data_IF_925435445101
#
_entry.id   IF_925435445101
#
_cell.length_a   1.000
_cell.length_b   1.000
_cell.length_c   1.000
_cell.angle_alpha   90.00
_cell.angle_beta   90.00
_cell.angle_gamma   90.00
#
_symmetry.space_group_name_H-M   'P 1'
#
loop_
_entity.id
_entity.type
_entity.pdbx_description
1 polymer ?
#
# COMPACT_ATOMS: atom_id res chain seq x y z
N UNK A 1 14.33 -3.86 -15.58
CA UNK A 1 14.94 -5.11 -14.64
C UNK A 1 16.69 -4.73 -14.15
N UNK A 2 17.44 -4.76 -15.02
CA UNK A 2 18.62 -5.03 -14.55
C UNK A 2 19.13 -3.89 -13.08
N UNK A 3 18.75 -2.62 -12.89
CA UNK A 3 18.71 -1.43 -12.05
C UNK A 3 18.18 -2.49 -10.80
N UNK A 4 16.58 -2.50 -10.39
CA UNK A 4 15.97 -3.39 -10.22
C UNK A 4 16.39 -4.14 -9.11
N UNK A 5 17.18 -5.20 -10.50
CA UNK A 5 17.92 -6.12 -9.46
C UNK A 5 19.32 -5.78 -8.70
N UNK A 6 20.08 -4.94 -9.12
CA UNK A 6 21.10 -4.39 -8.21
C UNK A 6 20.28 -3.82 -6.99
N UNK A 7 19.37 -2.99 -7.19
CA UNK A 7 18.48 -2.05 -6.32
C UNK A 7 18.37 -3.20 -5.24
N UNK A 8 17.68 -4.50 -5.71
CA UNK A 8 17.33 -5.45 -4.72
C UNK A 8 19.02 -6.70 -4.59
N UNK A 9 19.78 -6.40 -4.56
CA UNK A 9 20.73 -7.32 -4.66
C UNK A 9 21.83 -8.06 -5.95
N UNK A 10 20.58 -8.97 -5.87
CA UNK A 10 20.77 -9.81 -7.35
C UNK A 10 19.15 -10.18 -8.15
N UNK A 11 19.16 -10.57 -8.48
CA UNK A 11 18.56 -11.01 -10.02
C UNK A 11 17.19 -12.18 -9.24
N UNK A 12 18.05 -12.74 -7.90
CA UNK A 12 17.33 -14.01 -7.77
C UNK A 12 16.69 -13.27 -6.80
N UNK A 13 17.13 -12.57 -5.79
CA UNK A 13 16.14 -11.24 -4.76
C UNK A 13 15.30 -10.91 -4.97
N UNK A 14 15.51 -11.11 -6.71
CA UNK A 14 14.26 -10.56 -6.84
C UNK A 14 12.79 -11.40 -7.21
N UNK A 15 13.03 -12.55 -7.14
CA UNK A 15 12.26 -13.44 -7.17
C UNK A 15 11.13 -13.63 -5.95
N UNK A 16 10.07 -13.68 -5.86
CA UNK A 16 8.83 -14.07 -5.04
C UNK A 16 8.21 -12.44 -4.36
N UNK A 17 8.34 -11.30 -5.44
CA UNK A 17 7.91 -9.86 -5.23
C UNK A 17 6.57 -10.34 -5.38
N UNK A 18 5.55 -9.72 -5.38
CA UNK A 18 4.02 -8.88 -5.98
C UNK A 18 4.42 -8.11 -6.93
N UNK A 19 3.15 -8.13 -8.36
CA UNK A 19 2.85 -6.99 -8.95
C UNK A 19 2.65 -5.49 -8.01
N UNK A 20 1.74 -5.55 -6.83
CA UNK A 20 1.95 -4.47 -6.28
C UNK A 20 3.01 -3.58 -5.94
N UNK A 21 3.60 -4.28 -5.21
CA UNK A 21 5.03 -4.18 -5.06
C UNK A 21 5.81 -3.60 -6.20
N UNK A 22 5.77 -4.12 -6.79
CA UNK A 22 6.86 -3.71 -8.23
C UNK A 22 6.00 -2.13 -8.99
N UNK A 23 4.69 -1.90 -8.76
CA UNK A 23 4.48 -0.93 -9.43
C UNK A 23 4.65 0.01 -8.26
N UNK A 24 4.05 0.02 -7.19
CA UNK A 24 3.84 1.06 -6.28
C UNK A 24 6.08 1.24 -6.17
N UNK A 25 7.15 0.55 -6.47
CA UNK A 25 8.26 1.00 -6.50
C UNK A 25 8.71 1.60 -7.68
N UNK A 26 7.84 1.06 -8.86
CA UNK A 26 8.27 1.97 -9.99
C UNK A 26 7.71 3.31 -9.92
N UNK A 27 6.16 3.27 -9.42
CA UNK A 27 5.74 4.05 -9.83
C UNK A 27 5.81 5.39 -8.40
N UNK A 28 5.48 5.03 -6.95
CA UNK A 28 5.42 5.79 -5.75
C UNK A 28 4.00 5.95 -5.69
N UNK A 29 3.54 5.31 -6.52
CA UNK A 29 1.81 5.31 -6.40
C UNK A 29 1.51 4.04 -4.80
N UNK A 30 -0.20 4.22 -5.01
CA UNK A 30 -0.30 3.67 -4.32
C UNK A 30 -1.00 1.94 -4.98
N UNK A 31 -0.41 0.84 -4.32
CA UNK A 31 -1.09 -0.13 -5.12
C UNK A 31 -2.08 -1.22 -4.51
N UNK A 32 -3.07 -1.74 -4.70
CA UNK A 32 -4.44 -2.48 -4.55
C UNK A 32 -4.16 -4.22 -5.24
N UNK A 33 -4.55 -4.58 -4.63
CA UNK A 33 -4.98 -5.74 -4.97
C UNK A 33 -6.53 -6.47 -5.02
N UNK A 34 -7.10 -7.02 -5.80
CA UNK A 34 -8.36 -7.74 -5.82
C UNK A 34 -8.41 -9.11 -6.20
N UNK A 35 -8.50 -9.80 -5.54
CA UNK A 35 -8.61 -11.47 -5.61
C UNK A 35 -10.34 -11.80 -6.39
N UNK A 36 -10.40 -12.39 -7.42
CA UNK A 36 -11.61 -12.70 -7.70
C UNK A 36 -11.72 -14.09 -7.89
N UNK A 37 -11.41 -15.30 -7.03
CA UNK A 37 -11.23 -16.08 -6.62
C UNK A 37 -12.23 -17.48 -5.46
N UNK A 38 -12.69 -18.21 -5.91
CA UNK A 38 -13.80 -19.15 -5.19
C UNK A 38 -13.87 -18.60 -3.93
N UNK A 39 -12.30 -18.92 -2.82
CA UNK A 39 -12.80 -19.42 -1.25
C UNK A 39 -11.61 -18.84 -0.58
N UNK A 40 -12.33 -17.39 -0.65
CA UNK A 40 -11.18 -16.85 0.45
C UNK A 40 -13.05 -16.24 1.87
N UNK A 41 -13.05 -16.74 2.68
CA UNK A 41 -13.61 -15.96 4.00
C UNK A 41 -12.96 -14.95 4.31
N UNK A 42 -13.74 -13.83 5.08
CA UNK A 42 -12.81 -12.76 5.03
C UNK A 42 -11.69 -12.32 6.22
N UNK A 43 -11.21 -13.29 6.09
CA UNK A 43 -10.02 -12.61 6.37
C UNK A 43 -8.94 -11.64 6.21
N UNK A 44 -9.01 -10.22 7.04
CA UNK A 44 -8.25 -9.68 7.22
C UNK A 44 -8.23 -8.51 6.01
N UNK A 45 -9.10 -7.85 5.41
CA UNK A 45 -9.54 -6.79 4.42
C UNK A 45 -9.30 -6.78 3.36
N UNK A 46 -9.04 -8.11 2.66
CA UNK A 46 -9.46 -8.56 1.21
C UNK A 46 -10.90 -8.53 0.77
N UNK A 47 -11.50 -7.59 0.25
CA UNK A 47 -12.89 -7.20 0.06
C UNK A 47 -12.95 -8.76 -0.87
N UNK A 48 -13.78 -9.49 -0.77
CA UNK A 48 -14.42 -10.65 -1.67
C UNK A 48 -15.20 -9.90 -2.59
N UNK A 49 -14.83 -9.86 -3.79
CA UNK A 49 -16.12 -9.20 -4.65
C UNK A 49 -16.76 -10.10 -5.63
N UNK A 50 -16.55 -11.31 -5.76
CA UNK A 50 -17.01 -12.69 -6.60
C UNK A 50 -17.54 -13.52 -5.78
N UNK A 51 -19.26 -14.11 -5.73
CA UNK A 51 -19.64 -15.21 -5.25
C UNK A 51 -19.40 -15.80 -6.71
N UNK A 52 -18.97 -17.03 -6.05
CA UNK A 52 -18.94 -18.35 -7.63
C UNK A 52 -20.28 -18.19 -9.12
N UNK A 53 -19.84 -18.36 -10.13
CA UNK A 53 -20.59 -18.14 -11.33
C UNK A 53 -21.15 -16.78 -11.57
N UNK A 54 -20.93 -15.46 -10.98
CA UNK A 54 -21.50 -14.42 -11.20
C UNK A 54 -20.60 -13.74 -11.66
N UNK A 55 -20.65 -12.64 -13.20
CA UNK A 55 -20.22 -11.74 -13.64
C UNK A 55 -20.33 -10.37 -12.85
N UNK A 56 -19.82 -9.81 -12.03
CA UNK A 56 -20.36 -8.67 -10.88
C UNK A 56 -20.26 -7.40 -12.33
N UNK A 57 -21.02 -6.49 -12.27
CA UNK A 57 -21.61 -5.64 -13.16
C UNK A 57 -20.35 -4.48 -12.28
N UNK A 58 -20.33 -4.42 -10.61
CA UNK A 58 -19.98 -3.62 -9.62
C UNK A 58 -18.33 -3.46 -10.22
N UNK A 59 -17.55 -4.39 -10.58
CA UNK A 59 -16.31 -4.39 -10.89
C UNK A 59 -16.27 -4.14 -12.10
N UNK A 60 -16.66 -4.17 -13.14
CA UNK A 60 -16.45 -3.20 -14.17
C UNK A 60 -16.34 -2.13 -14.08
N UNK A 61 -17.69 -1.49 -13.58
CA UNK A 61 -17.42 -0.05 -13.24
C UNK A 61 -16.28 0.26 -12.24
N UNK A 62 -16.35 -0.29 -11.60
CA UNK A 62 -15.02 -0.21 -10.86
C UNK A 62 -13.66 -0.38 -11.43
N UNK A 63 -13.50 -0.92 -12.40
CA UNK A 63 -11.83 -1.25 -13.53
C UNK A 63 -12.40 -0.22 -13.90
N UNK A 64 -13.72 0.28 -14.63
CA UNK A 64 -13.54 1.13 -15.48
C UNK A 64 -13.13 2.45 -15.04
N UNK A 65 -13.89 2.93 -13.90
CA UNK A 65 -13.85 4.31 -12.98
C UNK A 65 -11.90 4.29 -13.18
N UNK A 66 -11.62 3.17 -12.99
CA UNK A 66 -10.38 3.40 -12.73
C UNK A 66 -9.12 3.77 -13.39
N UNK A 67 -9.64 3.01 -14.54
CA UNK A 67 -8.91 2.99 -16.16
C UNK A 67 -9.24 4.27 -16.29
N UNK A 68 -10.15 5.39 -16.24
CA UNK A 68 -10.70 6.86 -16.77
C UNK A 68 -9.71 7.50 -15.90
N UNK A 69 -8.75 7.19 -14.30
CA UNK A 69 -8.45 7.69 -13.55
C UNK A 69 -6.97 7.61 -13.88
N UNK A 70 -6.04 7.96 -12.90
CA UNK A 70 -4.38 8.08 -12.77
C UNK A 70 -4.38 6.46 -12.56
N UNK A 71 -4.78 5.38 -12.74
CA UNK A 71 -4.55 3.96 -12.12
C UNK A 71 -4.01 3.36 -13.70
N UNK A 72 -2.75 2.66 -13.12
CA UNK A 72 -2.13 1.50 -14.04
C UNK A 72 -3.01 0.44 -13.30
N UNK A 73 -3.84 -0.82 -14.27
CA UNK A 73 -4.08 -1.81 -14.03
C UNK A 73 -3.57 -2.91 -14.98
N UNK A 74 -3.89 -3.75 -13.85
CA UNK A 74 -3.10 -5.32 -14.57
C UNK A 74 -3.55 -6.55 -13.96
N UNK A 75 -3.70 -7.62 -14.46
CA UNK A 75 -4.28 -8.91 -14.15
C UNK A 75 -3.48 -10.07 -14.09
N UNK A 76 -3.88 -11.49 -13.34
CA UNK A 76 -3.46 -12.71 -13.39
C UNK A 76 -3.88 -13.91 -13.23
N UNK A 77 -3.90 -14.78 -14.34
CA UNK A 77 -4.45 -16.02 -13.94
C UNK A 77 -3.18 -16.36 -12.91
N UNK A 78 -3.50 -17.32 -12.00
CA UNK A 78 -2.60 -17.55 -10.73
C UNK A 78 -3.22 -19.46 -10.58
N UNK A 79 -2.35 -20.14 -11.05
CA UNK A 79 -3.12 -21.49 -10.49
C UNK A 79 -1.63 -21.96 -9.00
N UNK A 80 -2.05 -22.90 -8.41
CA UNK A 80 -0.97 -23.42 -7.29
C UNK A 80 -0.71 -24.66 -8.07
N UNK A 81 0.89 -25.24 -7.84
CA UNK A 81 1.47 -25.84 -8.21
C UNK A 81 1.81 -26.27 -9.14
N UNK A 82 1.73 -25.69 -10.56
CA UNK A 82 2.39 -25.67 -12.22
C UNK A 82 3.69 -25.00 -11.95
N UNK A 83 4.76 -25.67 -12.82
CA UNK A 83 5.92 -25.16 -13.02
C UNK A 83 5.57 -24.16 -14.02
N UNK A 84 6.17 -22.79 -14.25
CA UNK A 84 6.53 -22.02 -15.43
C UNK A 84 6.23 -22.84 -16.69
N UNK A 85 5.62 -21.81 -17.95
CA UNK A 85 4.76 -21.63 -18.17
C UNK A 85 3.32 -22.88 -18.29
N UNK A 86 2.35 -23.19 -18.39
CA UNK A 86 1.22 -23.86 -18.71
C UNK A 86 0.04 -23.03 -19.72
N UNK A 87 0.17 -22.67 -20.72
CA UNK A 87 -0.96 -22.28 -21.30
C UNK A 87 -2.19 -22.83 -21.64
N UNK A 88 -3.31 -22.27 -20.68
CA UNK A 88 -4.98 -22.48 -20.85
C UNK A 88 -5.03 -23.13 -22.63
N UNK A 89 -6.11 -24.10 -22.87
CA UNK A 89 -6.31 -24.43 -23.76
C UNK A 89 -6.92 -23.27 -24.66
N UNK A 90 -7.17 -21.92 -23.94
CA UNK A 90 -8.23 -20.75 -24.13
C UNK A 90 -7.04 -19.89 -24.69
N UNK A 91 -5.25 -20.25 -24.70
CA UNK A 91 -4.52 -19.26 -24.84
C UNK A 91 -3.66 -18.11 -23.75
N UNK A 92 -4.54 -18.63 -22.77
CA UNK A 92 -4.02 -17.93 -21.21
C UNK A 92 -3.27 -18.26 -20.62
N UNK A 93 -1.70 -17.67 -20.78
CA UNK A 93 -0.65 -18.11 -20.04
C UNK A 93 -0.76 -17.66 -18.50
N UNK A 94 -0.59 -19.25 -17.44
CA UNK A 94 -0.62 -18.95 -16.17
C UNK A 94 0.40 -18.25 -15.62
N UNK A 95 0.22 -17.95 -14.10
CA UNK A 95 1.18 -16.60 -13.17
C UNK A 95 1.94 -16.15 -14.26
N UNK A 96 1.66 -15.19 -15.27
CA UNK A 96 1.90 -13.66 -16.05
C UNK A 96 1.00 -13.08 -15.97
N UNK A 97 1.89 -11.68 -15.53
CA UNK A 97 0.89 -10.27 -15.82
C UNK A 97 0.42 -9.74 -16.73
N UNK A 98 -1.04 -9.42 -16.76
CA UNK A 98 -1.23 -8.66 -17.95
C UNK A 98 -1.18 -7.62 -17.41
N UNK A 99 -0.86 -6.48 -18.39
CA UNK A 99 -1.24 -4.92 -18.55
C UNK A 99 -3.02 -5.30 -19.01
N UNK A 100 -4.05 -4.30 -18.08
CA UNK A 100 -4.78 -4.06 -18.94
C UNK A 100 -4.39 -2.34 -19.89
N UNK A 101 -4.92 -2.62 -21.34
CA UNK A 101 -4.61 -1.43 -21.80
C UNK A 101 -5.91 -0.36 -22.07
N UNK A 102 -7.02 -1.13 -22.46
CA UNK A 102 -8.41 -0.26 -22.51
C UNK A 102 -9.26 -1.22 -22.11
N UNK A 103 -10.65 -0.56 -22.00
CA UNK A 103 -12.00 -1.32 -21.59
C UNK A 103 -13.26 -0.39 -21.97
N UNK A 104 -14.34 -0.33 -22.55
CA UNK A 104 -15.45 -0.42 -22.34
C UNK A 104 -16.96 -1.14 -22.79
N UNK A 105 -18.06 -0.53 -22.62
CA UNK A 105 -19.17 -1.12 -23.88
C UNK A 105 -19.24 -0.51 -24.90
N UNK A 106 -19.11 -1.27 -25.79
CA UNK A 106 -19.20 -1.26 -27.33
C UNK A 106 -20.04 -2.28 -27.99
N UNK A 107 -21.28 -1.37 -28.17
CA UNK A 107 -22.63 -1.75 -28.68
C UNK A 107 -23.43 -2.60 -27.37
N UNK A 108 -23.54 -3.68 -27.32
CA UNK A 108 -24.23 -4.85 -26.49
C UNK A 108 -23.06 -5.72 -26.04
N UNK A 109 -21.77 -5.27 -26.16
CA UNK A 109 -20.60 -6.16 -25.33
C UNK A 109 -19.75 -5.22 -24.61
N UNK A 110 -19.28 -5.85 -23.57
CA UNK A 110 -18.10 -5.23 -22.71
C UNK A 110 -17.04 -6.16 -22.36
N UNK A 111 -15.87 -5.16 -23.64
CA UNK A 111 -15.27 -5.65 -24.11
C UNK A 111 -13.79 -5.04 -23.68
N UNK A 112 -12.78 -5.21 -22.97
CA UNK A 112 -11.36 -4.88 -22.74
C UNK A 112 -10.43 -6.14 -23.47
N UNK A 113 -9.00 -4.69 -23.64
CA UNK A 113 -8.07 -5.32 -24.49
C UNK A 113 -6.67 -5.51 -23.43
N UNK A 114 -6.35 -6.79 -23.43
CA UNK A 114 -5.30 -7.29 -22.47
C UNK A 114 -3.70 -7.32 -23.11
N UNK A 115 -2.89 -7.08 -22.54
CA UNK A 115 -1.46 -6.93 -23.58
C UNK A 115 -0.76 -7.84 -22.10
N UNK A 116 0.18 -8.86 -23.11
CA UNK A 116 1.14 -9.91 -21.87
C UNK A 116 2.33 -9.77 -22.74
N UNK A 117 3.58 -9.24 -22.04
CA UNK A 117 4.85 -9.35 -22.37
C UNK A 117 5.07 -10.70 -23.45
N UNK A 118 5.95 -10.08 -24.06
CA UNK A 118 6.59 -11.03 -25.09
C UNK A 118 7.42 -12.12 -24.81
N UNK A 119 7.83 -13.11 -25.33
CA UNK A 119 8.97 -14.04 -24.94
C UNK A 119 10.12 -13.31 -25.69
N UNK A 120 11.44 -13.91 -25.38
CA UNK A 120 12.53 -13.62 -26.08
C UNK A 120 12.75 -14.06 -27.43
N UNK A 121 11.53 -14.74 -28.52
CA UNK A 121 11.21 -14.35 -28.84
C UNK A 121 10.66 -13.45 -30.13
N UNK A 122 10.11 -12.27 -29.14
CA UNK A 122 9.65 -11.73 -29.65
C UNK A 122 7.97 -11.98 -29.64
N UNK A 123 7.62 -13.54 -29.05
CA UNK A 123 6.40 -13.75 -29.57
C UNK A 123 5.59 -14.06 -28.61
N UNK A 124 4.02 -13.79 -28.60
CA UNK A 124 2.79 -14.06 -27.17
C UNK A 124 2.28 -14.86 -27.86
N UNK A 125 1.81 -15.59 -26.95
CA UNK A 125 0.61 -16.82 -27.15
C UNK A 125 -0.81 -15.78 -26.45
N UNK A 126 -1.45 -15.71 -27.60
CA UNK A 126 -2.39 -14.49 -27.06
C UNK A 126 -3.81 -15.77 -26.92
N UNK A 127 -4.60 -15.26 -27.12
CA UNK A 127 -6.10 -15.61 -26.54
C UNK A 127 -6.94 -15.97 -27.73
N UNK A 128 -7.83 -17.13 -28.28
CA UNK A 128 -7.74 -17.78 -28.93
C UNK A 128 -9.65 -18.30 -28.61
N UNK A 129 -10.47 -17.28 -27.96
CA UNK A 129 -11.47 -17.42 -27.28
C UNK A 129 -12.52 -16.63 -28.30
N UNK A 130 -13.26 -15.98 -28.38
CA UNK A 130 -14.63 -15.01 -28.33
C UNK A 130 -13.66 -13.90 -28.19
N UNK A 131 -14.12 -13.03 -29.31
CA UNK A 131 -13.26 -11.59 -29.38
C UNK A 131 -11.23 -12.34 -29.93
N UNK A 132 -10.77 -13.43 -29.83
CA UNK A 132 -9.60 -13.01 -30.73
C UNK A 132 -9.62 -12.43 -32.27
N UNK A 133 -7.98 -12.70 -32.57
CA UNK A 133 -7.89 -11.76 -33.62
C UNK A 133 -8.81 -12.48 -35.20
N UNK A 134 -8.80 -13.99 -34.90
CA UNK A 134 -9.28 -14.81 -35.84
C UNK A 134 -11.21 -14.80 -35.30
N UNK A 135 -11.55 -14.24 -34.29
CA UNK A 135 -12.90 -14.38 -34.15
C UNK A 135 -13.83 -14.20 -34.79
N UNK A 136 -15.14 -15.01 -35.24
CA UNK A 136 -16.70 -14.71 -36.11
C UNK A 136 -17.19 -13.69 -35.24
N UNK A 137 -17.01 -13.50 -34.30
CA UNK A 137 -17.43 -12.39 -33.41
C UNK A 137 -17.41 -10.91 -33.89
N UNK A 138 -16.16 -11.02 -34.44
CA UNK A 138 -16.02 -9.63 -35.14
C UNK A 138 -16.78 -8.71 -36.42
N UNK A 139 -17.40 -7.70 -36.36
CA UNK A 139 -18.23 -6.93 -37.24
C UNK A 139 -16.78 -6.26 -37.72
N UNK A 140 -17.24 -5.36 -38.98
CA UNK A 140 -16.35 -4.36 -39.54
C UNK A 140 -17.04 -3.02 -38.95
N UNK A 141 -17.80 -2.86 -38.38
CA UNK A 141 -17.59 -1.33 -37.65
C UNK A 141 -17.00 -1.43 -35.69
N UNK A 142 -16.95 -2.70 -34.89
CA UNK A 142 -16.66 -2.92 -34.59
C UNK A 142 -14.86 -3.22 -34.11
N UNK A 143 -14.26 -3.63 -35.52
CA UNK A 143 -13.07 -3.62 -36.05
C UNK A 143 -12.13 -2.01 -36.22
N UNK A 144 -13.36 -1.68 -37.19
CA UNK A 144 -12.99 0.08 -37.16
C UNK A 144 -12.65 0.98 -36.16
N UNK A 145 -13.98 0.72 -35.05
CA UNK A 145 -13.56 1.15 -33.38
C UNK A 145 -13.13 1.16 -32.60
N UNK A 146 -12.84 -0.21 -32.32
CA UNK A 146 -11.37 -0.51 -31.66
C UNK A 146 -10.06 -0.23 -32.31
N UNK A 147 -9.75 0.06 -33.29
CA UNK A 147 -8.71 0.14 -34.00
C UNK A 147 -8.08 -1.20 -34.13
N UNK A 148 -8.89 -2.52 -34.40
CA UNK A 148 -8.21 -3.66 -34.73
C UNK A 148 -7.47 -3.81 -35.89
N UNK A 149 -5.76 -4.92 -35.54
CA UNK A 149 -4.78 -4.98 -36.25
C UNK A 149 -4.91 -6.38 -36.35
N UNK A 150 -5.05 -7.01 -37.62
CA UNK A 150 -5.07 -8.46 -37.67
C UNK A 150 -3.53 -8.86 -37.49
N UNK A 151 -2.60 -8.53 -37.03
CA UNK A 151 -0.84 -8.67 -37.34
C UNK A 151 -0.20 -8.10 -36.64
N UNK A 152 -0.14 -7.98 -35.61
CA UNK A 152 0.59 -7.48 -34.45
C UNK A 152 0.92 -8.83 -33.02
N UNK A 153 1.97 -9.69 -33.26
CA UNK A 153 2.11 -10.60 -32.53
C UNK A 153 2.65 -9.81 -31.01
N UNK A 154 1.99 -8.61 -30.87
CA UNK A 154 2.92 -7.56 -30.00
C UNK A 154 2.40 -7.96 -28.29
N UNK A 155 1.56 -9.00 -28.17
CA UNK A 155 0.37 -9.83 -27.00
C UNK A 155 -0.91 -8.92 -26.54
N UNK A 156 -1.13 -8.60 -27.80
CA UNK A 156 -2.08 -7.54 -27.11
C UNK A 156 -3.45 -8.29 -27.80
N UNK A 157 -4.87 -8.54 -27.20
CA UNK A 157 -5.68 -8.85 -27.33
C UNK A 157 -7.11 -8.33 -26.64
N UNK A 158 -8.32 -8.89 -27.32
CA UNK A 158 -9.07 -8.34 -27.12
C UNK A 158 -9.67 -9.90 -26.06
N UNK A 159 -10.97 -9.10 -24.83
CA UNK A 159 -11.91 -10.60 -24.39
C UNK A 159 -13.21 -9.97 -23.79
N UNK A 160 -13.79 -10.57 -23.74
CA UNK A 160 -15.05 -9.95 -23.43
C UNK A 160 -14.75 -10.25 -21.67
N UNK A 161 -15.93 -9.29 -21.10
CA UNK A 161 -15.87 -9.02 -19.30
C UNK A 161 -15.93 -10.61 -18.54
N UNK A 162 -17.24 -11.40 -19.48
CA UNK A 162 -17.15 -12.50 -18.61
C UNK A 162 -16.35 -13.31 -18.63
N UNK A 163 -16.05 -13.53 -19.99
CA UNK A 163 -14.67 -14.64 -20.08
C UNK A 163 -13.13 -14.07 -19.01
N UNK A 164 -13.70 -13.09 -19.08
CA UNK A 164 -12.26 -12.34 -18.28
C UNK A 164 -12.62 -13.13 -17.00
N UNK A 165 -13.74 -12.92 -16.32
CA UNK A 165 -13.94 -13.12 -14.75
C UNK A 165 -13.99 -14.73 -14.98
N UNK A 166 -14.03 -15.75 -15.73
CA UNK A 166 -14.01 -17.16 -16.02
C UNK A 166 -12.49 -17.02 -15.84
N UNK A 167 -12.03 -16.37 -16.30
CA UNK A 167 -10.24 -17.21 -16.22
C UNK A 167 -8.92 -16.86 -15.63
N UNK A 168 -9.45 -15.04 -15.76
CA UNK A 168 -8.36 -14.26 -14.64
C UNK A 168 -8.60 -14.41 -12.82
N UNK A 169 -7.77 -14.63 -12.08
CA UNK A 169 -7.81 -14.67 -10.62
C UNK A 169 -7.54 -14.01 -10.10
N UNK A 170 -6.90 -12.95 -10.37
CA UNK A 170 -6.32 -11.56 -9.70
C UNK A 170 -6.14 -10.52 -10.51
N UNK A 171 -6.80 -8.81 -9.77
CA UNK A 171 -6.21 -7.92 -10.60
C UNK A 171 -5.72 -6.86 -9.15
N UNK A 172 -5.24 -5.93 -10.04
CA UNK A 172 -3.96 -5.29 -9.33
C UNK A 172 -4.22 -3.85 -9.91
N UNK A 173 -3.92 -2.88 -9.28
CA UNK A 173 -4.06 -1.57 -10.01
C UNK A 173 -3.40 -0.39 -8.66
N UNK A 174 -3.07 0.57 -9.52
CA UNK A 174 -1.91 1.36 -8.92
C UNK A 174 -2.40 2.92 -9.28
N UNK A 175 -2.63 3.52 -8.35
CA UNK A 175 -3.31 5.19 -8.35
C UNK A 175 -1.71 5.57 -8.41
N UNK A 176 -1.41 6.52 -9.57
CA UNK A 176 -0.13 7.12 -9.42
C UNK A 176 -0.58 8.47 -8.50
N UNK A 177 0.46 8.91 -8.00
CA UNK A 177 0.43 10.24 -7.36
C UNK A 177 0.97 11.19 -8.24
N UNK A 178 -0.35 12.37 -8.40
CA UNK A 178 -0.35 13.84 -8.83
C UNK A 178 0.27 14.02 -7.65
N UNK A 179 0.40 15.99 -8.14
CA UNK A 179 0.50 17.18 -7.47
C UNK A 179 -0.43 17.32 -6.69
N UNK A 180 -1.40 16.72 -6.46
CA UNK A 180 -2.77 17.29 -5.88
C UNK A 180 -2.57 16.41 -4.12
N UNK A 181 -1.33 15.63 -4.27
CA UNK A 181 -1.82 14.71 -2.63
C UNK A 181 -0.60 15.63 -1.76
N UNK A 182 -1.21 15.74 -0.81
CA UNK A 182 -0.69 16.06 0.60
C UNK A 182 0.00 14.59 1.16
N UNK A 183 1.39 14.46 1.00
CA UNK A 183 1.95 13.40 1.44
C UNK A 183 3.23 13.72 2.37
N UNK A 184 3.00 12.81 3.90
CA UNK A 184 3.42 12.78 5.19
C UNK A 184 4.38 11.73 4.88
N UNK A 185 5.67 11.73 5.11
CA UNK A 185 6.42 10.06 5.41
C UNK A 185 7.80 10.04 6.76
N UNK A 186 7.41 9.31 7.19
CA UNK A 186 8.22 9.35 8.40
C UNK A 186 8.65 8.13 8.18
N UNK A 187 10.27 7.91 8.43
CA UNK A 187 11.08 6.82 8.69
C UNK A 187 11.45 6.97 10.59
N UNK A 188 11.27 5.68 10.69
CA UNK A 188 11.52 5.47 11.96
C UNK A 188 11.65 4.07 12.30
N UNK A 189 12.14 3.52 13.59
CA UNK A 189 12.01 2.48 14.08
C UNK A 189 11.61 1.44 15.28
N UNK A 190 11.33 0.55 15.52
CA UNK A 190 11.19 -0.10 16.71
C UNK A 190 12.16 -0.65 17.08
N UNK A 191 12.94 0.32 18.52
CA UNK A 191 14.29 -0.56 18.83
C UNK A 191 14.05 -0.38 20.62
N UNK A 192 14.55 -1.39 21.55
CA UNK A 192 14.50 -0.99 23.10
C UNK A 192 12.83 -1.05 23.41
N UNK A 193 12.91 0.25 24.17
CA UNK A 193 11.58 0.52 24.86
C UNK A 193 10.18 0.93 23.48
N UNK A 194 11.09 1.07 22.26
CA UNK A 194 9.42 1.61 21.37
C UNK A 194 9.48 0.07 20.90
N UNK A 195 9.95 -0.87 21.23
CA UNK A 195 9.62 -2.34 20.50
C UNK A 195 8.27 -3.05 21.40
N UNK A 196 6.79 -1.87 21.72
CA UNK A 196 6.13 -2.26 22.48
C UNK A 196 5.12 -3.24 22.50
N UNK A 197 5.15 -3.77 21.01
CA UNK A 197 4.04 -4.77 20.45
C UNK A 197 2.74 -4.15 20.23
N UNK A 198 2.08 -5.00 20.35
CA UNK A 198 0.02 -4.81 20.07
C UNK A 198 -0.62 -4.91 21.42
N UNK A 199 -1.43 -4.45 21.69
CA UNK A 199 -2.26 -3.97 22.63
C UNK A 199 -2.22 -4.74 23.45
N UNK A 200 -2.17 -6.30 23.23
CA UNK A 200 -2.55 -7.46 24.05
C UNK A 200 -0.93 -7.26 25.07
N UNK A 201 -0.29 -6.04 25.27
CA UNK A 201 0.86 -6.39 26.02
C UNK A 201 1.24 -4.92 26.46
N UNK A 202 1.10 -4.75 27.80
CA UNK A 202 1.13 -3.78 28.63
C UNK A 202 2.31 -2.72 28.07
N UNK A 203 2.95 -3.27 27.52
CA UNK A 203 4.85 -2.29 26.40
C UNK A 203 4.07 -1.44 25.53
N UNK A 204 2.72 -2.03 25.23
CA UNK A 204 2.29 -1.26 23.66
C UNK A 204 2.34 0.27 23.84
N UNK A 205 2.37 0.78 24.68
CA UNK A 205 2.30 2.27 25.04
C UNK A 205 4.19 2.87 24.82
N UNK A 206 4.62 2.20 24.74
CA UNK A 206 6.15 2.33 24.17
C UNK A 206 6.04 2.61 22.73
N UNK A 207 5.11 2.21 22.31
CA UNK A 207 5.24 1.95 20.57
C UNK A 207 5.49 3.92 20.44
N UNK A 208 6.18 4.17 19.12
CA UNK A 208 5.90 5.41 18.51
C UNK A 208 4.45 5.93 18.63
N UNK A 209 4.50 7.16 18.87
CA UNK A 209 2.81 8.05 18.38
C UNK A 209 2.68 9.12 17.81
N UNK A 210 2.09 9.34 16.84
CA UNK A 210 2.09 10.43 16.26
C UNK A 210 0.65 11.37 16.48
N UNK A 211 0.55 12.34 16.16
CA UNK A 211 -1.07 13.00 16.62
C UNK A 211 -1.12 13.76 15.10
N UNK A 212 -2.42 13.40 14.89
CA UNK A 212 -2.90 13.26 13.54
C UNK A 212 -4.52 14.28 14.10
N UNK A 213 -4.56 15.51 13.30
CA UNK A 213 -5.01 16.64 13.30
C UNK A 213 -5.95 16.51 12.23
N UNK A 214 -7.69 16.24 12.59
CA UNK A 214 -8.87 16.07 11.35
C UNK A 214 -9.41 17.38 11.62
N UNK A 215 -9.15 18.57 11.09
CA UNK A 215 -10.15 20.06 11.27
C UNK A 215 -11.64 19.89 9.99
N UNK A 216 -11.00 19.11 8.62
CA UNK A 216 -12.26 19.05 7.59
C UNK A 216 -13.15 17.96 8.53
N UNK A 217 -14.46 17.41 8.24
CA UNK A 217 -15.49 16.19 7.93
C UNK A 217 -15.47 16.10 6.36
N UNK A 218 -15.10 14.38 6.58
CA UNK A 218 -15.04 13.34 5.21
C UNK A 218 -13.30 13.67 5.51
N UNK A 219 -12.65 14.12 5.70
CA UNK A 219 -11.21 13.71 5.13
C UNK A 219 -10.76 12.20 4.93
N UNK A 220 -10.45 11.67 3.76
CA UNK A 220 -9.97 10.52 3.49
C UNK A 220 -8.74 10.28 3.75
N UNK A 221 -7.98 9.48 4.15
CA UNK A 221 -6.63 9.13 3.89
C UNK A 221 -5.91 7.94 4.09
N UNK A 222 -5.35 8.00 3.15
CA UNK A 222 -4.33 6.63 2.87
C UNK A 222 -2.80 6.39 4.19
N UNK A 223 -3.05 5.64 4.35
CA UNK A 223 -2.19 5.38 5.76
C UNK A 223 -1.77 3.79 5.59
N UNK A 224 -0.32 3.79 4.99
CA UNK A 224 0.95 2.79 4.73
C UNK A 224 1.84 2.51 5.86
N UNK A 225 1.58 1.33 6.36
CA UNK A 225 3.07 1.29 7.14
C UNK A 225 3.68 0.28 6.18
N UNK A 226 4.92 0.75 6.39
CA UNK A 226 5.95 -0.52 5.23
C UNK A 226 7.34 -0.80 6.50
N UNK A 227 7.61 -2.28 6.57
CA UNK A 227 8.81 -2.68 7.06
C UNK A 227 9.80 -3.04 5.64
N UNK A 228 11.23 -3.14 6.23
CA UNK A 228 12.60 -3.51 5.17
C UNK A 228 11.72 -5.03 4.59
N UNK A 229 12.82 -4.86 2.77
CA UNK A 229 12.15 -6.25 2.49
C UNK A 229 12.65 -7.41 2.92
N UNK A 230 11.72 -8.51 3.00
CA UNK A 230 12.92 -9.88 3.80
C UNK A 230 13.04 -10.25 2.78
N UNK A 231 13.77 -9.99 1.53
CA UNK A 231 14.69 -10.54 0.50
C UNK A 231 15.92 -10.01 0.45
N UNK A 232 15.87 -8.14 0.81
CA UNK A 232 17.16 -7.71 1.36
C UNK A 232 18.10 -8.32 2.53
N UNK A 233 17.09 -9.02 3.74
CA UNK A 233 18.04 -9.17 4.62
C UNK A 233 18.22 -10.69 4.50
N UNK A 234 19.94 -10.50 4.79
CA UNK A 234 20.73 -11.68 4.98
C UNK A 234 20.24 -12.77 5.37
N UNK A 235 20.07 -13.76 5.29
CA UNK A 235 19.42 -15.47 5.70
C UNK A 235 17.93 -15.60 6.35
N UNK A 236 16.86 -14.57 6.20
CA UNK A 236 15.73 -14.67 6.64
C UNK A 236 14.61 -15.13 5.03
N UNK A 237 14.95 -16.00 4.00
CA UNK A 237 14.40 -16.09 3.23
C UNK A 237 13.12 -15.10 2.34
N UNK A 238 12.42 -16.04 1.99
CA UNK A 238 11.48 -14.67 1.24
C UNK A 238 10.16 -14.19 2.43
N UNK A 239 10.34 -14.62 3.49
CA UNK A 239 9.36 -14.71 4.56
C UNK A 239 9.47 -13.56 5.58
N UNK A 240 8.44 -13.25 5.71
CA UNK A 240 8.26 -11.63 6.97
C UNK A 240 8.14 -12.40 8.08
N UNK A 241 9.15 -12.38 9.19
CA UNK A 241 8.85 -13.02 10.93
C UNK A 241 8.23 -11.77 11.20
N UNK A 242 7.89 -10.79 11.13
CA UNK A 242 7.28 -9.70 12.15
C UNK A 242 5.89 -9.45 11.59
N UNK A 243 4.99 -9.52 11.96
CA UNK A 243 3.73 -9.01 11.67
C UNK A 243 3.58 -7.36 11.94
N UNK A 244 2.90 -6.71 11.23
CA UNK A 244 2.86 -4.96 11.45
C UNK A 244 1.67 -4.75 11.47
N UNK A 245 1.72 -3.90 12.11
CA UNK A 245 -0.40 -3.78 12.10
C UNK A 245 -0.23 -1.64 12.46
N UNK A 246 -1.23 -1.43 12.86
CA UNK A 246 -1.08 0.12 13.31
C UNK A 246 -2.63 0.46 14.05
N UNK A 247 -2.55 1.08 15.14
CA UNK A 247 -4.19 1.53 15.55
C UNK A 247 -4.30 3.26 15.46
N UNK A 248 -5.53 3.71 15.60
CA UNK A 248 -5.91 4.89 15.50
C UNK A 248 -6.62 4.94 16.84
N UNK A 249 -6.33 5.67 17.79
CA UNK A 249 -7.00 6.08 18.77
C UNK A 249 -7.47 7.36 18.81
N UNK A 250 -8.64 7.35 19.73
CA UNK A 250 -8.83 9.31 19.89
C UNK A 250 -7.76 9.74 20.78
N UNK A 251 -7.78 10.70 20.79
CA UNK A 251 -6.55 11.33 21.57
C UNK A 251 -7.14 11.74 23.37
N UNK A 252 -6.44 12.32 24.06
CA UNK A 252 -7.03 12.48 25.37
C UNK A 252 -8.08 13.76 25.15
N UNK A 253 -9.34 13.38 26.13
CA UNK A 253 -10.08 14.31 26.24
C UNK A 253 -9.36 15.95 26.85
N UNK A 254 -9.08 15.82 28.11
CA UNK A 254 -9.04 16.91 28.90
C UNK A 254 -7.79 17.99 27.64
N UNK A 255 -8.07 19.53 27.67
CA UNK A 255 -7.67 20.40 27.33
C UNK A 255 -6.04 20.56 26.49
N UNK A 256 -4.89 20.42 28.11
CA UNK A 256 -3.95 20.55 27.95
C UNK A 256 -3.22 19.35 28.12
N UNK A 257 -3.70 18.03 27.72
CA UNK A 257 -3.33 16.72 27.59
C UNK A 257 -3.27 16.43 25.91
N UNK A 258 -4.29 17.25 25.16
CA UNK A 258 -4.31 16.40 24.10
C UNK A 258 -3.03 16.36 23.27
N UNK A 259 -1.94 16.79 23.47
CA UNK A 259 -0.28 16.97 22.61
C UNK A 259 0.18 15.86 23.63
N UNK A 260 0.12 14.81 24.32
CA UNK A 260 0.51 13.49 25.39
C UNK A 260 0.18 12.32 24.60
N UNK A 261 1.25 11.39 24.45
CA UNK A 261 0.78 9.90 24.10
C UNK A 261 -0.40 9.50 24.72
N UNK A 262 -1.27 9.04 24.05
CA UNK A 262 -1.98 8.37 24.53
C UNK A 262 -1.76 7.10 25.38
N UNK A 263 -1.32 6.87 27.17
CA UNK A 263 -1.54 5.85 27.87
C UNK A 263 -1.98 4.85 28.02
N UNK A 264 -3.55 5.51 28.36
CA UNK A 264 -4.75 4.61 29.14
C UNK A 264 -6.02 4.68 27.71
N UNK A 265 -6.73 3.81 27.51
CA UNK A 265 -6.91 3.60 26.36
C UNK A 265 -8.77 3.03 27.43
N UNK A 266 -9.88 3.87 27.06
CA UNK A 266 -11.28 3.97 27.71
C UNK A 266 -11.56 2.36 26.58
N UNK A 267 -12.34 1.23 27.01
CA UNK A 267 -12.97 0.39 26.34
C UNK A 267 -14.05 0.68 25.29
N UNK A 268 -14.13 0.42 24.30
CA UNK A 268 -15.50 0.48 23.18
C UNK A 268 -14.83 1.13 22.33
N UNK A 269 -15.29 1.41 21.22
CA UNK A 269 -14.89 1.77 20.25
C UNK A 269 -15.33 3.36 20.60
N UNK A 270 -15.15 4.59 19.28
CA UNK A 270 -15.44 5.62 19.56
C UNK A 270 -17.44 6.07 19.76
N UNK A 271 -17.97 5.49 18.93
CA UNK A 271 -19.28 5.07 18.55
C UNK A 271 -19.81 4.87 20.07
N UNK A 272 -18.83 3.98 20.87
CA UNK A 272 -20.04 3.61 22.00
C UNK A 272 -18.77 4.66 23.25
N UNK A 273 -18.56 5.34 22.81
CA UNK A 273 -17.43 6.27 23.25
C UNK A 273 -15.74 6.03 24.17
N UNK A 274 -15.67 5.08 23.64
CA UNK A 274 -14.36 4.46 23.86
C UNK A 274 -13.27 5.11 23.13
N UNK A 275 -12.11 4.43 22.84
CA UNK A 275 -10.86 4.81 22.30
C UNK A 275 -9.88 4.71 21.22
N UNK A 276 -10.87 3.24 20.96
CA UNK A 276 -10.51 2.56 19.75
C UNK A 276 -11.61 3.18 18.44
N UNK A 277 -10.90 3.76 17.12
CA UNK A 277 -11.13 4.46 16.34
C UNK A 277 -10.94 3.40 15.19
N UNK A 278 -9.87 2.89 14.99
CA UNK A 278 -9.42 1.61 13.91
C UNK A 278 -8.07 1.21 14.25
N UNK A 279 -8.07 -0.46 13.81
CA UNK A 279 -6.95 -1.23 13.68
C UNK A 279 -6.82 -1.66 12.79
N UNK A 280 -5.42 -1.50 12.46
CA UNK A 280 -5.33 -2.49 10.98
C UNK A 280 -4.38 -3.35 11.57
N UNK A 281 -5.10 -4.84 11.39
CA UNK A 281 -4.81 -6.26 11.85
C UNK A 281 -3.70 -5.99 11.40
N UNK A 282 -2.87 -6.85 12.12
CA UNK A 282 -1.04 -7.06 12.14
C UNK A 282 -0.87 -8.77 10.69
N UNK A 283 0.01 -7.82 9.90
CA UNK A 283 -0.05 -8.62 8.91
C UNK A 283 1.65 -9.12 8.98
N UNK A 284 1.76 -10.12 8.18
CA UNK A 284 3.16 -10.77 7.98
C UNK A 284 3.38 -10.67 6.17
N UNK A 285 3.70 -8.93 6.65
CA UNK A 285 3.69 -8.46 4.80
C UNK A 285 5.00 -7.13 4.98
N UNK A 286 5.06 -7.06 3.54
CA UNK A 286 5.88 -5.98 3.63
C UNK A 286 5.37 -4.85 4.08
N UNK A 287 4.14 -4.46 3.59
CA UNK A 287 3.25 -3.33 4.18
C UNK A 287 2.24 -3.55 4.61
N UNK A 288 1.17 -2.40 5.33
CA UNK A 288 0.33 -2.88 5.34
C UNK A 288 -0.95 -1.41 4.89
N UNK A 289 -1.72 -1.59 4.09
CA UNK A 289 -2.04 -0.21 3.52
C UNK A 289 -4.10 -0.56 4.23
N UNK A 290 -4.26 1.11 3.86
CA UNK A 290 -5.68 1.73 4.62
C UNK A 290 -6.22 2.61 4.23
N UNK A 291 -6.89 2.94 3.47
CA UNK A 291 -7.87 3.58 3.11
C UNK A 291 -8.81 3.89 4.49
N UNK A 292 -8.84 5.01 5.20
CA UNK A 292 -9.98 5.39 6.29
C UNK A 292 -10.15 6.70 5.59
N UNK A 293 -11.86 6.73 5.85
CA UNK A 293 -12.31 8.12 5.95
C UNK A 293 -12.66 8.57 7.40
N UNK A 294 -12.36 10.10 8.13
CA UNK A 294 -12.90 10.52 9.02
C UNK A 294 -14.03 11.69 8.74
N UNK A 295 -15.53 10.74 8.90
CA UNK A 295 -16.38 11.05 8.47
C UNK A 295 -17.11 12.81 9.11
N UNK A 296 -16.23 13.30 10.82
CA UNK A 296 -16.66 14.44 11.02
C UNK A 296 -14.83 14.71 11.40
N UNK A 297 -15.15 15.71 11.77
CA UNK A 297 -13.59 17.03 12.19
C UNK A 297 -13.84 16.56 13.70
N UNK A 298 -12.80 16.24 13.66
CA UNK A 298 -12.77 16.59 15.38
C UNK A 298 -11.76 17.53 16.28
N UNK A 299 -12.12 18.26 17.46
CA UNK A 299 -11.46 19.31 18.10
C UNK A 299 -10.38 18.80 18.64
N UNK A 300 -10.44 17.17 19.08
CA UNK A 300 -9.33 16.42 20.27
C UNK A 300 -8.74 15.45 18.63
N UNK A 301 -7.37 15.94 18.80
CA UNK A 301 -6.43 15.01 17.74
C UNK A 301 -6.63 13.21 18.16
N UNK A 302 -6.64 13.07 17.11
CA UNK A 302 -6.28 11.26 16.97
C UNK A 302 -5.08 11.07 17.07
N UNK A 303 -4.73 9.77 17.58
CA UNK A 303 -3.39 8.83 17.66
C UNK A 303 -3.26 7.83 16.91
N UNK A 304 -2.09 8.37 16.26
CA UNK A 304 -1.41 6.88 15.00
C UNK A 304 -0.25 6.17 15.71
N UNK A 305 -0.64 4.93 15.57
CA UNK A 305 0.91 4.17 16.48
C UNK A 305 0.89 2.85 15.63
N UNK A 306 1.74 2.62 14.80
CA UNK A 306 2.83 1.52 14.45
C UNK A 306 3.03 0.73 15.63
N UNK A 307 2.80 -0.44 15.63
CA UNK A 307 3.29 -1.30 16.34
C UNK A 307 3.84 -3.12 15.29
N UNK A 308 4.42 -3.44 16.02
CA UNK A 308 5.01 -4.82 15.36
C UNK A 308 4.18 -5.79 16.47
N UNK A 309 3.38 -7.16 16.18
CA UNK A 309 2.68 -7.80 16.61
C UNK A 309 3.14 -8.24 18.01
N UNK A 310 4.47 -8.90 17.95
CA UNK A 310 5.05 -9.34 19.00
C UNK A 310 6.41 -7.46 20.22
N UNK A 311 6.22 -7.88 20.89
CA UNK A 311 7.07 -6.78 21.78
C UNK A 311 8.35 -7.47 22.14
N UNK A 312 9.74 -6.16 21.32
CA UNK A 312 10.90 -6.68 22.06
C UNK A 312 11.68 -6.88 20.30
N UNK A 313 11.07 -7.42 19.71
CA UNK A 313 11.73 -7.53 18.16
C UNK A 313 12.27 -5.94 17.61
N UNK A 314 13.19 -5.28 17.12
CA UNK A 314 13.57 -4.74 16.69
C UNK A 314 13.24 -4.38 14.73
N UNK A 315 12.99 -3.39 14.03
CA UNK A 315 12.74 -3.22 12.84
C UNK A 315 12.88 -1.49 12.57
N UNK A 316 13.64 -1.59 11.39
CA UNK A 316 12.83 -0.05 10.99
C UNK A 316 11.49 -0.05 10.11
N UNK A 317 11.17 0.93 9.91
CA UNK A 317 9.80 1.54 9.42
C UNK A 317 9.31 2.64 8.75
N UNK A 318 8.78 2.54 7.72
CA UNK A 318 8.35 4.06 7.18
C UNK A 318 6.97 3.72 6.97
N UNK A 319 6.33 5.14 7.78
CA UNK A 319 5.05 5.46 7.78
C UNK A 319 4.59 6.24 6.69
N UNK A 320 3.66 6.12 5.93
CA UNK A 320 3.14 7.26 5.05
C UNK A 320 1.91 7.82 5.01
N UNK A 321 1.41 9.04 4.66
CA UNK A 321 0.03 9.30 4.84
C UNK A 321 -0.29 9.97 3.96
N UNK A 322 -1.50 10.64 3.29
CA UNK A 322 -1.33 10.71 1.82
C UNK A 322 -3.01 10.91 2.38
N UNK A 323 -3.43 12.34 1.60
CA UNK A 323 -4.42 12.66 1.58
C UNK A 323 -5.02 13.44 -0.21
N UNK A 324 -5.87 12.97 -0.41
CA UNK A 324 -6.32 13.77 -1.89
C UNK A 324 -6.64 15.30 -1.08
N UNK A 325 -5.80 16.23 -1.37
CA UNK A 325 -6.29 17.93 -1.50
C UNK A 325 -7.04 18.45 -2.64
N UNK A 326 -8.25 17.79 -2.63
CA UNK A 326 -9.23 17.83 -3.53
C UNK A 326 -9.23 19.76 -4.09
N UNK A 327 -9.60 20.51 -3.26
CA UNK A 327 -9.63 22.10 -3.43
C UNK A 327 -8.13 22.60 -3.48
N UNK A 328 -7.41 21.97 -3.17
CA UNK A 328 -5.56 22.38 -4.21
C UNK A 328 -5.64 24.31 -3.44
N UNK A 329 -5.61 24.30 -1.86
CA UNK A 329 -5.90 25.81 -1.51
C UNK A 329 -4.32 25.73 -1.10
N UNK A 330 -3.58 24.77 -0.88
CA UNK A 330 -2.24 25.15 -0.69
C UNK A 330 -2.16 25.21 0.60
N UNK A 331 -3.29 24.30 1.76
CA UNK A 331 -3.54 23.98 3.21
C UNK A 331 -3.83 22.55 3.39
N UNK A 332 -3.17 21.55 4.03
CA UNK A 332 -2.95 20.58 4.11
C UNK A 332 -4.63 20.55 4.93
N UNK A 333 -5.21 18.91 4.53
CA UNK A 333 -6.40 18.82 5.08
C UNK A 333 -6.13 18.16 6.06
N UNK A 334 -5.16 17.40 6.74
CA UNK A 334 -4.93 16.92 8.11
C UNK A 334 -3.72 17.78 8.76
N UNK A 335 -3.53 18.08 9.94
CA UNK A 335 -2.31 18.08 10.44
C UNK A 335 -1.18 16.85 11.54
N UNK A 336 -0.64 16.48 10.70
CA UNK A 336 0.29 15.50 11.75
C UNK A 336 1.68 15.93 11.78
N UNK A 337 2.11 15.80 13.50
CA UNK A 337 3.08 15.69 14.03
C UNK A 337 3.93 14.78 15.09
N UNK A 338 4.87 14.96 15.03
CA UNK A 338 4.99 13.89 16.82
C UNK A 338 4.30 14.76 17.70
N UNK A 339 4.67 13.68 18.80
CA UNK A 339 4.22 13.82 20.36
C UNK A 339 5.92 14.75 21.02
N UNK A 340 5.90 15.70 21.14
CA UNK A 340 7.28 16.15 21.68
C UNK A 340 7.47 16.01 23.10
N UNK A 341 8.55 15.60 23.17
CA UNK A 341 8.85 15.41 24.57
C UNK A 341 8.78 16.57 25.56
N UNK A 342 8.65 17.49 25.25
CA UNK A 342 8.21 18.55 26.35
C UNK A 342 6.99 18.78 26.92
N UNK A 343 5.47 18.20 25.93
CA UNK A 343 5.07 18.04 26.25
C UNK A 343 4.43 16.49 26.79
N UNK A 344 4.92 15.35 26.52
CA UNK A 344 4.79 14.51 26.87
C UNK A 344 4.89 13.68 27.97
N UNK A 345 4.68 12.82 28.88
CA UNK A 345 4.84 12.19 30.48
C UNK A 345 6.29 12.00 30.43
N UNK A 346 6.94 11.35 29.33
CA UNK A 346 8.16 10.76 29.26
C UNK A 346 9.27 12.44 29.26
N UNK A 347 9.82 12.63 30.73
CA UNK A 347 10.87 13.50 30.96
C UNK A 347 11.76 12.68 30.96
N UNK A 348 12.83 13.13 29.80
CA UNK A 348 14.27 13.01 30.00
C UNK A 348 14.99 14.45 30.61
N UNK A 349 15.68 14.18 31.85
CA UNK A 349 16.50 15.22 32.59
C UNK A 349 17.86 14.97 32.53
N UNK A 350 18.89 15.73 32.19
CA UNK A 350 20.44 15.36 31.94
C UNK A 350 20.68 15.77 33.72
N UNK A 351 20.66 14.73 34.50
CA UNK A 351 21.02 14.52 35.80
C UNK A 351 23.00 14.91 35.90
N UNK A 352 23.78 14.64 34.99
CA UNK A 352 25.17 14.91 34.91
C UNK A 352 25.95 14.93 33.88
N UNK A 353 26.97 15.51 33.39
CA UNK A 353 27.88 15.30 32.10
C UNK A 353 29.48 15.59 32.85
N UNK A 354 29.43 14.23 32.60
CA UNK A 354 31.16 14.09 33.30
C UNK A 354 32.10 14.79 32.41
N UNK A 355 31.85 15.44 31.24
CA UNK A 355 32.98 15.89 30.91
C UNK A 355 33.14 17.56 31.17
N UNK A 356 34.64 17.25 32.37
CA UNK A 356 35.23 18.56 32.33
C UNK A 356 36.49 18.96 31.40
N UNK A 357 35.97 19.41 30.16
CA UNK A 357 36.59 20.40 29.47
C UNK A 357 37.91 19.40 28.82
N UNK A 358 37.93 18.81 27.78
CA UNK A 358 38.65 18.62 26.51
C UNK A 358 38.24 19.34 25.02
N UNK A 359 39.15 20.10 24.28
CA UNK A 359 38.71 20.69 23.33
C UNK A 359 37.81 20.06 22.05
N UNK A 360 37.27 19.00 22.71
CA UNK A 360 35.95 18.57 21.49
C UNK A 360 34.53 18.41 22.05
N UNK A 361 34.20 19.60 20.81
CA UNK A 361 32.54 19.93 20.67
C UNK A 361 32.38 21.15 21.88
N UNK A 362 32.70 22.26 21.77
CA UNK A 362 31.45 22.95 22.18
C UNK A 362 30.10 23.15 21.28
N UNK A 363 29.48 22.41 22.59
CA UNK A 363 28.12 22.31 21.67
C UNK A 363 27.89 23.96 22.29
N UNK A 364 27.34 24.20 20.84
CA UNK A 364 26.46 24.86 20.44
C UNK A 364 24.82 24.71 21.55
N UNK A 365 24.23 25.32 21.65
CA UNK A 365 22.66 25.52 22.36
C UNK A 365 21.64 24.98 21.15
N UNK A 366 22.52 23.66 20.87
CA UNK A 366 21.08 22.54 20.28
C UNK A 366 20.83 21.65 20.72
N UNK A 367 19.47 21.46 20.89
CA UNK A 367 18.90 20.20 21.95
C UNK A 367 19.26 18.88 21.09
N UNK A 368 20.14 17.86 21.50
CA UNK A 368 19.76 16.75 21.11
C UNK A 368 19.00 15.83 21.95
N UNK A 369 18.25 15.47 20.91
CA UNK A 369 17.36 14.05 21.91
C UNK A 369 16.61 13.64 20.62
N UNK A 370 16.96 12.36 20.55
CA UNK A 370 16.53 11.21 19.79
C UNK A 370 15.37 11.53 18.93
N UNK A 371 15.28 11.71 17.63
CA UNK A 371 14.64 11.61 16.53
C UNK A 371 15.33 11.46 15.51
N UNK A 372 14.29 11.29 14.31
CA UNK A 372 15.13 11.08 13.39
C UNK A 372 15.99 12.18 12.18
N UNK A 373 17.13 12.22 12.34
CA UNK A 373 17.73 13.22 11.27
C UNK A 373 17.04 14.23 10.82
N UNK A 374 16.45 15.02 10.96
CA UNK A 374 16.16 16.29 9.71
C UNK A 374 17.13 17.36 9.84
N UNK A 375 18.22 16.80 8.89
CA UNK A 375 19.24 18.08 8.47
C UNK A 375 19.00 18.10 6.75
N UNK A 376 19.33 19.65 6.42
CA UNK A 376 18.98 20.15 5.12
C UNK A 376 20.11 19.26 4.27
N UNK A 377 19.72 19.03 2.68
CA UNK A 377 19.60 18.29 1.88
C UNK A 377 21.73 18.84 0.83
N UNK A 378 22.41 19.06 2.05
CA UNK A 378 23.85 19.44 1.30
C UNK A 378 24.65 19.44 2.41
N UNK A 379 25.26 17.89 2.03
CA UNK A 379 26.60 17.50 2.77
C UNK A 379 26.61 15.51 2.66
N UNK A 380 26.73 15.50 1.49
CA UNK A 380 27.08 13.88 1.50
C UNK A 380 27.19 13.71 -0.27
N UNK A 381 29.28 14.46 -0.24
CA UNK A 381 29.65 13.92 -1.49
C UNK A 381 31.59 13.70 -0.63
N UNK A 382 31.34 12.43 -0.62
CA UNK A 382 32.69 12.03 -0.90
C UNK A 382 32.56 10.42 -0.42
#
# INVERSE_FOLDING_TARGET
EKVFAKYSGTYEAMQGGTVVQGLEDLTGGIGYKFDLTKDCPEKGGVKQWIPKGHTPGRLWDEIMEKMKTEHVVGCTCTTKGEPRPQTTAKGILLNRAYCMVTGGDFEDNKLMRLRIPLDENGNAKEWNGKWSDDSSAWNSRLRQMLHFSKSSNDGTFWIEYEDFCKHMTKVYMCRMLDDLWTRFTVKSRWMDETAGGCTNFISWRNNNQWILNITRPKTKLVIKLTQPDARMSAGHGRHYSNAIGFYIFKGNENPGDHKRRKLVLKDGDEEDGGDFVFCKEPRFSRQVTVEYTFEKSSPIPYILMPFMFEPGRESLFRLTILSDDRDDDGVPDFGFSDVKPEDDWKRTTLLDAWSRGGTGNALGEEESAGGPVTGPLEQWTK
#
